data_IF_059822112883
#
_entry.id   IF_059822112883
#
_cell.length_a   1.000
_cell.length_b   1.000
_cell.length_c   1.000
_cell.angle_alpha   90.00
_cell.angle_beta   90.00
_cell.angle_gamma   90.00
#
_symmetry.space_group_name_H-M   'P 1'
#
loop_
_entity.id
_entity.type
_entity.pdbx_description
1 polymer ?
#
# COMPACT_ATOMS: atom_id res chain seq x y z
N UNK A 1 12.85 8.80 9.34
CA UNK A 1 13.86 8.96 8.60
C UNK A 1 14.33 7.57 9.19
N UNK A 2 14.72 6.12 9.19
CA UNK A 2 15.30 5.56 9.05
C UNK A 2 16.08 3.91 7.53
N UNK A 3 17.19 5.48 7.43
CA UNK A 3 18.02 4.63 6.33
C UNK A 3 19.07 3.52 7.12
N UNK A 4 18.60 2.34 6.98
CA UNK A 4 18.88 1.06 7.37
C UNK A 4 18.82 0.39 6.17
N UNK A 5 19.70 0.51 4.95
CA UNK A 5 19.48 0.06 3.81
C UNK A 5 20.12 -1.66 4.05
N UNK A 6 19.36 -2.00 3.40
CA UNK A 6 19.32 -3.29 2.82
C UNK A 6 19.19 -3.47 0.98
N UNK A 7 19.92 -3.17 0.09
CA UNK A 7 19.99 -3.58 -1.04
C UNK A 7 18.80 -2.68 -1.93
N UNK A 8 18.43 -1.60 -1.75
CA UNK A 8 17.20 -0.76 -2.16
C UNK A 8 16.07 -1.34 -2.75
N UNK A 9 15.63 -2.72 -2.52
CA UNK A 9 14.16 -3.21 -2.65
C UNK A 9 13.90 -3.12 -1.12
N UNK A 10 14.16 -3.00 -0.23
CA UNK A 10 13.79 -2.75 1.35
C UNK A 10 12.88 -1.65 0.88
N UNK A 11 11.45 -1.31 1.40
CA UNK A 11 10.48 -0.30 1.82
C UNK A 11 10.92 0.49 3.07
N UNK A 12 11.19 1.56 2.52
CA UNK A 12 11.48 2.70 3.56
C UNK A 12 10.54 3.14 4.62
N UNK A 13 10.74 2.83 5.84
CA UNK A 13 9.80 3.34 6.90
C UNK A 13 9.41 3.93 7.74
N UNK A 14 8.98 4.65 7.11
CA UNK A 14 8.73 5.89 8.26
C UNK A 14 8.12 6.08 9.62
N UNK A 15 8.29 4.82 10.22
CA UNK A 15 7.81 4.31 11.55
C UNK A 15 8.03 4.92 12.85
N UNK A 16 8.81 5.92 12.91
CA UNK A 16 8.71 7.20 14.29
C UNK A 16 7.86 8.17 13.70
N UNK A 17 7.43 8.26 12.91
CA UNK A 17 6.53 9.09 12.96
C UNK A 17 4.77 8.64 12.57
N UNK A 18 4.72 7.35 12.91
CA UNK A 18 3.64 6.16 12.89
C UNK A 18 2.63 6.39 13.81
N UNK A 19 3.01 6.69 15.45
CA UNK A 19 2.51 6.29 16.17
C UNK A 19 2.52 4.76 16.79
N UNK A 20 3.32 3.74 15.94
CA UNK A 20 3.30 2.54 16.57
C UNK A 20 5.04 2.74 17.17
N UNK A 21 5.09 1.73 17.81
CA UNK A 21 5.87 1.21 18.70
C UNK A 21 7.01 0.19 17.72
N UNK A 22 8.34 0.01 17.66
CA UNK A 22 9.08 -0.76 16.42
C UNK A 22 8.85 -2.12 15.87
N UNK A 23 8.42 -2.93 17.32
CA UNK A 23 7.95 -4.24 16.78
C UNK A 23 6.77 -4.37 16.81
N UNK A 24 5.67 -3.58 17.29
CA UNK A 24 4.17 -3.71 16.76
C UNK A 24 4.41 -2.81 15.56
N UNK A 25 4.92 -1.89 14.81
CA UNK A 25 5.11 -1.78 13.57
C UNK A 25 5.25 -3.16 12.71
N UNK A 26 6.34 -3.39 12.91
CA UNK A 26 6.98 -4.37 11.95
C UNK A 26 5.91 -5.29 11.75
N UNK A 27 5.41 -6.11 12.98
CA UNK A 27 3.81 -6.80 12.74
C UNK A 27 2.97 -6.74 11.98
N UNK A 28 2.60 -5.35 12.51
CA UNK A 28 1.45 -4.66 11.84
C UNK A 28 1.48 -4.74 10.17
N UNK A 29 2.72 -3.90 9.53
CA UNK A 29 2.68 -4.76 8.37
C UNK A 29 3.06 -5.57 7.86
N UNK A 30 3.12 -6.59 8.39
CA UNK A 30 3.67 -8.24 8.19
C UNK A 30 2.19 -8.53 7.87
N UNK A 31 1.32 -8.74 9.09
CA UNK A 31 -0.47 -8.85 8.73
C UNK A 31 -0.82 -8.09 8.07
N UNK A 32 -0.79 -6.49 7.57
CA UNK A 32 -1.40 -6.04 6.67
C UNK A 32 -0.81 -6.80 5.36
N UNK A 33 -0.26 -6.79 5.08
CA UNK A 33 0.90 -7.47 4.01
C UNK A 33 -0.11 -8.89 3.48
N UNK A 34 -0.42 -9.77 4.38
CA UNK A 34 -0.93 -10.56 4.44
C UNK A 34 -2.14 -10.46 3.72
N UNK A 35 -2.54 -9.96 4.52
CA UNK A 35 -4.29 -9.44 4.61
C UNK A 35 -4.70 -8.73 3.25
N UNK A 36 -3.66 -8.12 2.54
CA UNK A 36 -3.93 -7.34 0.88
C UNK A 36 -3.53 -8.30 0.04
N UNK A 37 -2.43 -8.96 0.08
CA UNK A 37 -2.05 -10.37 -0.28
C UNK A 37 -2.35 -9.15 -1.61
N UNK A 38 -1.78 -10.11 -2.76
CA UNK A 38 -1.69 -9.82 -4.44
C UNK A 38 -2.86 -10.20 -4.99
N UNK A 39 -3.93 -9.75 -5.95
CA UNK A 39 -4.39 -10.08 -6.12
C UNK A 39 -4.35 -10.79 -7.75
N UNK A 40 -5.55 -11.96 -7.72
CA UNK A 40 -5.23 -13.29 -8.83
C UNK A 40 -4.75 -12.38 -10.48
N UNK A 41 -5.57 -11.23 -10.37
CA UNK A 41 -5.72 -10.34 -11.61
C UNK A 41 -4.49 -10.37 -11.82
N UNK A 42 -3.22 -9.78 -11.07
CA UNK A 42 -1.61 -9.96 -11.34
C UNK A 42 -1.02 -11.02 -11.44
N UNK A 43 -1.19 -11.88 -10.44
CA UNK A 43 -0.47 -13.05 -10.73
C UNK A 43 -0.58 -13.59 -11.84
N UNK A 44 -1.87 -13.94 -12.13
CA UNK A 44 -2.08 -14.58 -13.55
C UNK A 44 -2.07 -13.97 -14.73
N UNK A 45 -0.98 -13.32 -14.72
CA UNK A 45 -1.14 -11.82 -16.02
C UNK A 45 0.09 -11.22 -15.89
N UNK A 46 1.12 -11.84 -15.41
CA UNK A 46 2.50 -11.93 -15.26
C UNK A 46 3.29 -11.78 -16.96
N UNK A 47 3.25 -10.89 -17.27
CA UNK A 47 4.34 -10.41 -18.57
C UNK A 47 2.78 -10.05 -19.70
N UNK A 48 1.65 -9.96 -18.90
CA UNK A 48 0.69 -9.78 -20.02
C UNK A 48 0.40 -7.92 -19.57
N UNK A 49 -0.81 -7.76 -20.32
CA UNK A 49 -1.61 -6.37 -20.17
C UNK A 49 -3.13 -6.80 -19.31
N UNK A 50 -3.38 -5.52 -18.67
CA UNK A 50 -4.36 -5.99 -17.41
C UNK A 50 -5.23 -4.46 -17.60
N UNK A 51 -6.58 -4.58 -17.70
CA UNK A 51 -7.13 -3.28 -17.42
C UNK A 51 -7.03 -2.92 -16.59
N UNK A 52 -7.03 -1.14 -16.27
CA UNK A 52 -6.47 -0.13 -15.13
C UNK A 52 -7.64 -0.60 -14.09
N UNK A 53 -8.38 -0.03 -14.40
CA UNK A 53 -10.16 0.36 -14.24
C UNK A 53 -10.33 -1.19 -13.40
N UNK A 54 -9.71 -2.66 -13.69
CA UNK A 54 -10.18 -3.36 -13.42
C UNK A 54 -9.37 -4.03 -11.88
N UNK A 55 -7.86 -3.19 -12.22
CA UNK A 55 -7.19 -3.70 -11.24
C UNK A 55 -7.44 -2.72 -10.38
N UNK A 56 -7.50 -1.65 -10.33
CA UNK A 56 -8.06 -0.77 -9.03
C UNK A 56 -9.38 -1.10 -8.20
N UNK A 57 -10.13 -1.95 -8.93
CA UNK A 57 -11.18 -2.68 -8.29
C UNK A 57 -10.90 -3.58 -7.43
N UNK A 58 -9.96 -4.47 -7.83
CA UNK A 58 -9.57 -5.66 -7.00
C UNK A 58 -8.33 -5.46 -6.06
N UNK A 59 -8.08 -4.32 -6.38
CA UNK A 59 -7.24 -3.68 -4.94
C UNK A 59 -7.72 -2.63 -4.18
N UNK A 60 -9.10 -2.13 -4.48
CA UNK A 60 -9.70 -1.87 -3.36
C UNK A 60 -10.37 -2.45 -2.39
N UNK A 61 -10.41 -3.35 -2.54
CA UNK A 61 -10.82 -4.36 -1.72
C UNK A 61 -12.80 -4.58 -1.31
N UNK A 62 -13.40 -4.75 -0.36
CA UNK A 62 -14.46 -4.56 0.17
C UNK A 62 -14.95 -3.06 0.80
N UNK A 63 -13.78 -2.52 1.10
CA UNK A 63 -13.77 -1.50 1.79
C UNK A 63 -13.53 -0.37 0.90
N UNK A 64 -13.77 -0.55 -0.10
CA UNK A 64 -13.62 0.00 -1.51
C UNK A 64 -12.67 1.71 -1.49
N UNK A 65 -11.55 1.37 -1.05
CA UNK A 65 -10.72 2.84 -1.00
C UNK A 65 -9.83 2.36 -1.96
N UNK A 66 -9.91 3.62 -3.30
CA UNK A 66 -9.08 3.38 -4.76
C UNK A 66 -7.58 3.47 -4.65
N UNK A 67 -6.49 2.76 -4.53
CA UNK A 67 -5.65 3.15 -4.39
C UNK A 67 -4.77 3.91 -5.47
N UNK A 68 -3.67 4.46 -4.93
CA UNK A 68 -2.49 5.06 -6.21
C UNK A 68 -2.15 4.37 -6.92
N UNK A 69 -1.75 4.21 -8.06
CA UNK A 69 -0.88 3.41 -9.13
C UNK A 69 0.24 4.15 -9.64
N UNK A 70 1.74 3.66 -9.46
CA UNK A 70 2.51 4.14 -10.00
C UNK A 70 3.10 3.35 -10.77
N UNK A 71 3.20 3.86 -12.21
CA UNK A 71 3.28 3.23 -13.35
C UNK A 71 5.09 3.90 -13.90
N UNK A 72 5.54 3.30 -14.31
CA UNK A 72 6.83 3.82 -15.72
C UNK A 72 6.30 2.89 -17.20
N UNK A 73 6.33 3.84 -17.90
CA UNK A 73 6.56 2.96 -19.44
C UNK A 73 4.86 2.08 -19.54
N UNK A 74 3.82 3.01 -18.71
CA UNK A 74 2.79 2.02 -18.83
C UNK A 74 2.85 0.48 -18.21
N UNK A 75 4.00 0.26 -17.12
CA UNK A 75 4.26 -1.04 -16.24
C UNK A 75 4.20 -0.42 -15.02
N UNK A 76 3.08 -1.82 -14.23
CA UNK A 76 3.35 -1.04 -13.25
C UNK A 76 4.22 -1.20 -11.85
N UNK A 77 4.64 -0.42 -11.14
CA UNK A 77 5.95 -0.30 -10.38
C UNK A 77 5.16 -0.64 -9.11
N UNK A 78 4.15 -0.06 -8.33
CA UNK A 78 3.76 0.17 -7.37
C UNK A 78 2.71 0.92 -7.53
N UNK A 79 1.71 -0.13 -6.31
CA UNK A 79 0.39 0.03 -5.50
C UNK A 79 0.85 0.98 -4.03
N UNK A 80 0.30 2.07 -4.03
CA UNK A 80 0.21 2.95 -2.43
C UNK A 80 -1.41 2.60 -1.93
N UNK A 81 -1.73 1.73 -0.76
CA UNK A 81 -2.71 1.88 -0.36
C UNK A 81 -2.66 2.69 1.23
N UNK A 82 -3.61 3.97 1.52
CA UNK A 82 -3.99 4.60 2.58
C UNK A 82 -4.87 3.98 3.81
N UNK A 83 -3.89 4.08 5.12
CA UNK A 83 -4.88 3.98 6.32
C UNK A 83 -5.33 4.56 7.08
N UNK A 84 -6.22 4.86 7.54
CA UNK A 84 -6.22 5.85 8.56
C UNK A 84 -5.90 5.35 9.74
N UNK A 85 -5.57 6.69 10.67
CA UNK A 85 -5.03 6.52 12.26
C UNK A 85 -6.35 7.09 13.12
N UNK A 86 -7.11 6.71 13.15
CA UNK A 86 -8.01 8.07 13.94
C UNK A 86 -8.61 7.14 14.84
N UNK A 87 -8.44 5.84 15.52
CA UNK A 87 -8.42 5.28 17.12
C UNK A 87 -6.75 5.05 17.09
N UNK A 88 -6.92 5.41 18.64
CA UNK A 88 -5.77 4.57 19.57
C UNK A 88 -6.04 3.07 19.69
N UNK A 89 -5.04 2.30 19.58
CA UNK A 89 -4.78 0.83 20.29
C UNK A 89 -5.29 1.29 22.04
N UNK A 90 -6.21 1.29 22.93
CA UNK A 90 -6.86 1.59 24.07
C UNK A 90 -6.11 0.66 25.29
N UNK A 91 -4.75 0.38 24.66
CA UNK A 91 -4.31 -0.99 25.84
C UNK A 91 -3.51 -0.13 26.98
N UNK A 92 -3.23 1.27 26.66
CA UNK A 92 -2.45 2.27 27.43
C UNK A 92 -3.48 3.94 27.39
N UNK A 93 -3.25 4.57 28.49
CA UNK A 93 -4.11 5.82 27.95
C UNK A 93 -2.82 6.75 28.40
N UNK A 94 -1.46 6.48 28.42
CA UNK A 94 0.20 7.21 28.79
C UNK A 94 0.87 7.10 27.32
N UNK A 95 0.47 6.43 26.43
CA UNK A 95 1.42 5.75 25.54
C UNK A 95 0.32 5.18 24.31
N UNK A 96 -0.70 6.01 23.58
CA UNK A 96 -1.43 5.46 22.98
C UNK A 96 -0.89 4.90 21.45
N UNK A 97 -1.27 3.91 21.18
CA UNK A 97 -0.52 3.29 19.81
C UNK A 97 -1.77 3.38 18.47
N UNK A 98 -1.21 4.21 17.26
CA UNK A 98 -2.31 4.19 16.14
C UNK A 98 -1.96 3.42 15.10
N UNK A 99 -2.77 1.96 15.10
CA UNK A 99 -2.79 1.07 14.18
C UNK A 99 -3.49 1.49 12.68
N UNK A 100 -3.54 1.01 11.44
CA UNK A 100 -4.07 1.06 10.52
C UNK A 100 -5.04 0.33 10.92
N UNK A 101 -6.20 1.24 10.53
CA UNK A 101 -7.16 0.58 11.26
C UNK A 101 -8.48 -0.03 9.98
N UNK A 102 -8.33 1.29 9.10
CA UNK A 102 -9.52 1.01 7.86
C UNK A 102 -8.88 1.66 7.17
N UNK A 103 -8.46 1.04 5.32
CA UNK A 103 -8.27 2.36 4.00
C UNK A 103 -9.35 2.83 3.94
N UNK A 104 -8.46 4.18 3.59
CA UNK A 104 -9.28 5.22 3.41
C UNK A 104 -8.60 5.71 1.88
N UNK A 105 -9.27 6.36 1.04
CA UNK A 105 -9.05 7.46 0.13
C UNK A 105 -7.21 7.83 0.69
N UNK A 106 -6.33 7.95 -0.25
CA UNK A 106 -4.88 8.68 0.18
C UNK A 106 -5.37 10.00 -0.53
N UNK A 107 -4.95 10.63 0.41
CA UNK A 107 -4.67 12.23 0.61
C UNK A 107 -4.41 12.65 -0.31
N UNK A 108 -4.41 14.02 -0.84
CA UNK A 108 -4.31 15.07 -2.61
C UNK A 108 -2.91 14.77 -2.62
N UNK A 109 -2.09 14.80 -2.09
CA UNK A 109 -0.75 14.95 -2.27
C UNK A 109 -0.35 13.39 -3.30
N UNK A 110 -0.80 12.26 -2.33
CA UNK A 110 -0.29 11.19 -3.01
C UNK A 110 -1.15 10.80 -3.87
N UNK A 111 -2.11 11.01 -4.16
CA UNK A 111 -2.91 11.04 -4.87
C UNK A 111 -2.73 11.72 -6.48
N UNK A 112 -2.32 12.81 -6.62
CA UNK A 112 -1.62 13.42 -7.48
C UNK A 112 -0.03 12.96 -8.43
N UNK A 113 0.19 11.79 -7.20
CA UNK A 113 1.09 10.44 -7.92
C UNK A 113 0.70 9.46 -8.79
N UNK A 114 -0.59 9.48 -8.80
CA UNK A 114 -0.82 8.15 -9.85
C UNK A 114 -0.42 8.63 -11.13
N UNK A 115 0.40 7.84 -11.48
CA UNK A 115 0.95 7.67 -12.98
C UNK A 115 -0.06 6.86 -13.64
N UNK A 116 -0.67 6.10 -13.52
CA UNK A 116 -1.04 4.71 -14.80
C UNK A 116 -2.90 5.35 -14.61
N UNK A 117 -2.21 6.17 -16.35
CA UNK A 117 -3.17 6.99 -17.01
C UNK A 117 -4.04 6.56 -17.86
N UNK A 118 -3.18 5.33 -18.53
CA UNK A 118 -3.69 4.26 -19.73
C UNK A 118 -5.01 3.36 -19.38
N UNK A 119 -5.47 3.23 -20.35
CA UNK A 119 -6.80 1.95 -19.70
C UNK A 119 -6.19 0.01 -19.49
N UNK A 120 -5.10 -0.01 -20.44
CA UNK A 120 -4.09 -0.69 -19.70
C UNK A 120 -2.48 -0.94 -19.58
N UNK A 121 -2.32 -1.68 -18.45
CA UNK A 121 -0.98 -1.62 -17.82
C UNK A 121 -0.52 -2.82 -18.14
N UNK A 122 0.61 -3.31 -18.75
CA UNK A 122 1.86 -4.17 -18.39
C UNK A 122 2.14 -4.43 -17.15
N UNK A 123 1.93 -5.62 -16.73
CA UNK A 123 2.36 -6.32 -15.36
C UNK A 123 3.98 -6.98 -15.41
N UNK A 124 4.91 -6.42 -15.53
CA UNK A 124 6.41 -6.90 -15.67
C UNK A 124 6.42 -8.51 -14.44
N UNK A 125 7.06 -9.09 -14.98
CA UNK A 125 7.26 -10.52 -13.93
C UNK A 125 8.75 -9.66 -12.92
N UNK A 126 9.19 -10.04 -12.08
CA UNK A 126 10.54 -10.42 -11.77
C UNK A 126 11.57 -11.42 -12.71
#
# INVERSE_FOLDING_TARGET
MWSGGFDGNTPSYSWTCGGIHQAAYLDTIVHLTIATGTPALISDNIGGEINTESLRKALSGENGSTPVLICQDNKLLRVLSCYDKNRPVLASTTDPTYEPANPIACPAAWRQQDTCSQNTLHITGL
#
